data_IF_297183349324
#
_entry.id   IF_297183349324
#
_cell.length_a   1.000
_cell.length_b   1.000
_cell.length_c   1.000
_cell.angle_alpha   90.00
_cell.angle_beta   90.00
_cell.angle_gamma   90.00
#
_symmetry.space_group_name_H-M   'P 1'
#
loop_
_entity.id
_entity.type
_entity.pdbx_description
1 polymer ?
#
# COMPACT_ATOMS: atom_id res chain seq x y z
N UNK A 1 -12.74 17.23 -0.50
CA UNK A 1 -13.75 16.20 -0.04
C UNK A 1 -13.13 15.18 0.77
N UNK A 2 -13.29 15.47 2.05
CA UNK A 2 -13.17 14.64 3.64
C UNK A 2 -13.83 14.58 4.12
N UNK A 3 -15.23 14.15 3.81
CA UNK A 3 -16.40 13.99 4.39
C UNK A 3 -15.73 12.43 5.71
N UNK A 4 -15.88 12.28 7.09
CA UNK A 4 -16.18 11.40 7.48
C UNK A 4 -17.16 10.51 7.41
N UNK A 5 -17.50 9.71 6.56
CA UNK A 5 -18.58 9.11 6.70
C UNK A 5 -18.76 8.09 7.74
N UNK A 6 -20.11 8.44 8.77
CA UNK A 6 -20.26 7.56 10.11
C UNK A 6 -21.18 6.54 9.35
N UNK A 7 -21.50 5.22 9.50
CA UNK A 7 -22.24 4.17 9.08
C UNK A 7 -22.56 3.47 10.57
N UNK A 8 -23.97 3.24 10.61
CA UNK A 8 -24.49 2.64 12.13
C UNK A 8 -24.27 0.86 11.36
N UNK A 9 -23.27 0.30 11.91
CA UNK A 9 -23.29 -1.19 11.79
C UNK A 9 -25.04 -1.88 11.61
N UNK A 10 -25.68 -2.04 12.62
CA UNK A 10 -27.12 -2.10 12.46
C UNK A 10 -27.89 -1.67 10.95
N UNK A 11 -26.92 -0.55 10.33
CA UNK A 11 -28.21 -0.38 8.89
C UNK A 11 -27.29 -0.42 8.05
N UNK A 12 -26.55 -1.20 8.01
CA UNK A 12 -25.96 -2.04 7.22
C UNK A 12 -26.75 -2.72 5.70
N UNK A 13 -27.64 -3.37 6.30
CA UNK A 13 -29.17 -3.96 5.28
C UNK A 13 -29.58 -2.56 4.66
N UNK A 14 -30.42 -1.99 5.35
CA UNK A 14 -30.74 -0.71 5.02
C UNK A 14 -29.98 0.02 3.63
N UNK A 15 -28.70 -0.23 3.96
CA UNK A 15 -27.85 0.69 2.42
C UNK A 15 -27.32 -0.56 1.58
N UNK A 16 -27.93 -1.90 1.47
CA UNK A 16 -27.68 -3.01 0.87
C UNK A 16 -26.27 -2.22 0.52
N UNK A 17 -25.16 -2.49 1.97
CA UNK A 17 -23.71 -2.90 1.69
C UNK A 17 -22.76 -3.97 1.97
N UNK A 18 -22.27 -4.02 1.96
CA UNK A 18 -21.05 -4.78 2.10
C UNK A 18 -19.88 -4.44 3.21
N UNK A 19 -19.33 -5.39 4.23
CA UNK A 19 -18.06 -4.80 4.84
C UNK A 19 -16.95 -6.36 4.59
N UNK A 20 -16.19 -5.81 3.66
CA UNK A 20 -15.10 -7.08 3.38
C UNK A 20 -13.98 -6.26 4.08
N UNK A 21 -13.40 -8.01 4.78
CA UNK A 21 -11.90 -7.55 5.02
C UNK A 21 -11.25 -8.74 4.29
N UNK A 22 -9.97 -7.81 3.98
CA UNK A 22 -9.00 -8.68 2.94
C UNK A 22 -7.90 -8.51 3.44
N UNK A 23 -6.91 -10.03 3.10
CA UNK A 23 -5.11 -9.22 3.47
C UNK A 23 -4.79 -9.94 2.30
N UNK A 24 -3.62 -9.13 1.53
CA UNK A 24 -3.62 -9.37 0.24
C UNK A 24 -3.88 -9.77 -0.59
N UNK A 25 -3.39 -10.67 -1.86
CA UNK A 25 -4.32 -11.05 -2.57
C UNK A 25 -4.28 -12.41 -3.36
N UNK A 26 -4.60 -13.53 -3.33
CA UNK A 26 -4.55 -14.54 -3.85
C UNK A 26 -3.52 -14.67 -4.66
N UNK A 27 -2.28 -15.75 -4.63
CA UNK A 27 -1.11 -15.68 -5.91
C UNK A 27 -1.74 -15.71 -7.58
N UNK A 28 -2.75 -16.42 -7.63
CA UNK A 28 -2.90 -16.45 -8.88
C UNK A 28 -3.27 -15.44 -9.11
N UNK A 29 -3.81 -14.06 -8.67
CA UNK A 29 -3.89 -12.17 -9.37
C UNK A 29 -2.78 -12.06 -9.74
N UNK A 30 -1.61 -12.34 -8.76
CA UNK A 30 -0.26 -11.51 -9.31
C UNK A 30 -0.14 -11.24 -10.38
N UNK A 31 -0.08 -12.51 -11.57
CA UNK A 31 0.48 -12.30 -13.29
C UNK A 31 -0.42 -11.77 -13.44
N UNK A 32 -1.74 -10.95 -13.25
CA UNK A 32 -2.22 -10.18 -14.16
C UNK A 32 -2.01 -9.13 -13.79
N UNK A 33 -1.84 -8.59 -12.40
CA UNK A 33 -1.20 -7.39 -11.59
C UNK A 33 -0.07 -6.72 -12.40
N UNK A 34 1.14 -7.71 -12.08
CA UNK A 34 2.42 -7.45 -12.42
C UNK A 34 2.28 -7.41 -14.38
N UNK A 35 1.55 -8.06 -15.21
CA UNK A 35 1.62 -7.83 -16.53
C UNK A 35 0.87 -6.07 -16.52
N UNK A 36 0.03 -5.58 -15.85
CA UNK A 36 -0.74 -4.41 -15.58
C UNK A 36 0.77 -3.27 -15.90
N UNK A 37 1.65 -3.52 -14.57
CA UNK A 37 2.63 -2.60 -14.14
C UNK A 37 3.68 -2.75 -14.95
N UNK A 38 3.90 -4.42 -16.00
CA UNK A 38 5.10 -4.02 -16.91
C UNK A 38 4.62 -3.72 -18.02
N UNK A 39 3.17 -3.46 -18.90
CA UNK A 39 2.32 -2.63 -19.80
C UNK A 39 2.83 -1.01 -19.90
N UNK A 40 2.85 -0.45 -18.69
CA UNK A 40 2.55 0.79 -18.02
C UNK A 40 1.12 0.95 -17.22
N UNK A 41 0.28 0.60 -17.67
CA UNK A 41 -1.04 0.64 -17.21
C UNK A 41 -1.45 1.01 -15.58
N UNK A 42 0.10 0.70 -14.89
CA UNK A 42 -0.36 0.98 -13.45
C UNK A 42 1.11 1.51 -13.12
N UNK A 43 1.39 2.63 -12.90
CA UNK A 43 2.71 3.38 -12.67
C UNK A 43 3.14 3.10 -10.80
N UNK A 44 4.18 2.52 -10.75
CA UNK A 44 4.77 2.60 -9.25
C UNK A 44 5.83 3.15 -9.22
N UNK A 45 6.40 3.45 -10.59
CA UNK A 45 8.12 4.33 -9.85
C UNK A 45 7.70 5.26 -9.17
N UNK A 46 6.86 6.08 -10.10
CA UNK A 46 6.62 7.62 -9.14
C UNK A 46 6.39 7.70 -7.70
N UNK A 47 6.00 6.58 -6.91
CA UNK A 47 5.40 6.40 -5.69
C UNK A 47 6.80 5.53 -4.53
N UNK A 48 7.11 5.29 -5.50
CA UNK A 48 8.90 4.77 -4.54
C UNK A 48 10.18 5.38 -4.50
N UNK A 49 11.12 5.00 -3.30
CA UNK A 49 11.95 5.84 -3.61
C UNK A 49 13.12 5.14 -2.93
N UNK A 50 14.41 4.61 -3.70
CA UNK A 50 15.49 3.36 -3.46
C UNK A 50 16.16 3.89 -2.07
N UNK A 51 16.49 3.54 -0.97
CA UNK A 51 17.76 3.84 -0.34
C UNK A 51 18.61 2.33 0.02
N UNK A 52 19.93 2.82 0.35
CA UNK A 52 20.65 1.81 0.54
C UNK A 52 20.56 1.03 1.71
N UNK A 53 21.06 -0.18 1.64
CA UNK A 53 20.56 -1.15 2.75
C UNK A 53 21.39 -1.32 3.89
N UNK A 54 22.77 -0.61 3.95
CA UNK A 54 23.60 -0.02 5.09
C UNK A 54 22.44 0.72 5.67
N UNK A 55 21.64 1.69 5.57
CA UNK A 55 20.49 2.83 6.11
C UNK A 55 19.82 1.69 7.25
N UNK A 56 19.60 0.14 7.07
CA UNK A 56 17.91 -0.23 7.51
C UNK A 56 17.56 0.34 8.70
N UNK A 57 18.66 0.73 9.99
CA UNK A 57 18.32 0.78 10.95
C UNK A 57 17.95 2.72 11.25
N UNK A 58 18.72 3.03 10.28
CA UNK A 58 18.33 4.76 10.58
C UNK A 58 16.54 5.10 9.45
N UNK A 59 16.47 3.83 8.76
CA UNK A 59 14.87 4.51 7.95
C UNK A 59 14.11 3.39 8.58
N UNK A 60 14.63 2.16 9.19
CA UNK A 60 13.68 1.81 10.14
C UNK A 60 13.11 2.82 11.14
N UNK A 61 13.85 3.40 12.13
CA UNK A 61 13.79 4.18 13.26
C UNK A 61 12.55 5.90 12.37
N UNK A 62 13.35 6.03 11.50
CA UNK A 62 12.34 7.32 10.87
C UNK A 62 10.69 6.81 10.48
N UNK A 63 10.80 6.05 9.74
CA UNK A 63 9.36 5.67 9.65
C UNK A 63 8.61 5.39 10.70
N UNK A 64 9.63 4.48 12.15
CA UNK A 64 8.52 4.59 13.48
C UNK A 64 8.24 5.78 14.06
N UNK A 65 9.01 6.99 13.56
CA UNK A 65 8.87 8.61 14.29
C UNK A 65 7.95 8.92 13.79
N UNK A 66 8.08 9.78 12.23
CA UNK A 66 7.67 10.21 11.61
C UNK A 66 6.23 9.34 10.96
N UNK A 67 5.72 8.30 10.76
CA UNK A 67 4.84 7.54 10.46
C UNK A 67 4.78 7.26 8.78
N UNK A 68 3.80 7.30 8.23
CA UNK A 68 3.40 6.40 6.80
C UNK A 68 4.36 7.66 5.80
N UNK A 69 5.70 6.71 5.53
CA UNK A 69 6.25 8.24 4.28
C UNK A 69 5.77 8.24 2.90
N UNK A 70 6.05 9.41 2.64
CA UNK A 70 4.94 10.01 1.34
C UNK A 70 5.21 9.00 0.06
N UNK A 71 6.54 8.25 -0.01
CA UNK A 71 6.50 7.17 -0.80
C UNK A 71 6.99 6.03 -0.88
N UNK A 72 6.64 4.84 -0.86
CA UNK A 72 7.60 3.73 -0.38
C UNK A 72 9.00 3.38 -0.34
N UNK A 73 9.82 3.20 0.70
CA UNK A 73 10.98 3.18 0.28
C UNK A 73 11.50 1.26 0.16
N UNK A 74 12.28 1.38 -0.77
CA UNK A 74 12.82 0.32 -1.39
C UNK A 74 14.10 0.47 -0.88
N UNK A 75 14.83 -0.47 -0.25
CA UNK A 75 16.13 -0.95 0.67
C UNK A 75 16.95 -1.50 -0.92
N UNK A 76 17.82 -1.35 -1.01
CA UNK A 76 18.97 -1.97 -2.24
C UNK A 76 19.91 -2.31 -1.66
N UNK A 77 20.18 -3.47 -1.56
CA UNK A 77 21.71 -4.26 -1.21
C UNK A 77 22.68 -3.36 -1.72
N UNK A 78 23.58 -3.05 -0.82
CA UNK A 78 25.33 -2.73 -1.35
C UNK A 78 26.23 -3.11 -0.36
N UNK A 79 26.36 -4.21 0.00
CA UNK A 79 27.00 -5.19 0.44
C UNK A 79 28.06 -5.87 -0.68
#
# INVERSE_FOLDING_TARGET
GLAKNEYSISRLMAFDAEIIGTWGCLPEYYPVVLNMVLKGKIQIEPFVETRPMRQIREVFEEVHKAGSPAKRIVLVPDF
#
